data_IF_101335808305
#
_entry.id   IF_101335808305
#
_cell.length_a   1.000
_cell.length_b   1.000
_cell.length_c   1.000
_cell.angle_alpha   90.00
_cell.angle_beta   90.00
_cell.angle_gamma   90.00
#
_symmetry.space_group_name_H-M   'P 1'
#
loop_
_entity.id
_entity.type
_entity.pdbx_description
1 polymer ?
#
# COMPACT_ATOMS: atom_id res chain seq x y z
N UNK A 1 -7.60 -10.64 -17.35
CA UNK A 1 -6.53 -11.50 -16.89
C UNK A 1 -7.10 -13.03 -16.15
N UNK A 2 -6.77 -12.97 -15.80
CA UNK A 2 -7.63 -14.22 -15.08
C UNK A 2 -9.65 -14.80 -14.77
N UNK A 3 -10.28 -13.28 -15.06
CA UNK A 3 -11.95 -13.26 -14.59
C UNK A 3 -11.95 -12.84 -16.43
N UNK A 4 -10.97 -12.56 -17.43
CA UNK A 4 -11.23 -11.89 -18.11
C UNK A 4 -11.42 -12.70 -19.85
N UNK A 5 -11.66 -13.94 -19.64
CA UNK A 5 -11.05 -15.01 -20.67
C UNK A 5 -9.82 -14.81 -21.73
N UNK A 6 -8.95 -14.25 -21.58
CA UNK A 6 -7.91 -14.35 -22.42
C UNK A 6 -7.15 -15.50 -22.17
N UNK A 7 -6.26 -15.99 -23.66
CA UNK A 7 -6.27 -16.84 -23.81
C UNK A 7 -4.46 -16.99 -22.78
N UNK A 8 -4.30 -18.29 -22.02
CA UNK A 8 -3.51 -18.47 -21.13
C UNK A 8 -1.94 -18.60 -21.74
N UNK A 9 -1.90 -19.02 -23.26
CA UNK A 9 -0.71 -18.97 -23.85
C UNK A 9 -0.01 -17.31 -24.56
N UNK A 10 -0.78 -16.75 -24.83
CA UNK A 10 -1.09 -15.07 -24.88
C UNK A 10 0.04 -14.43 -23.62
N UNK A 11 -0.20 -15.12 -22.23
CA UNK A 11 0.09 -14.77 -20.74
C UNK A 11 1.46 -15.43 -20.81
N UNK A 12 1.87 -16.47 -21.21
CA UNK A 12 2.88 -17.26 -21.14
C UNK A 12 4.00 -16.54 -22.15
N UNK A 13 3.72 -15.73 -22.40
CA UNK A 13 4.95 -14.80 -23.23
C UNK A 13 5.37 -13.57 -22.30
N UNK A 14 6.34 -13.90 -21.31
CA UNK A 14 6.86 -13.64 -20.42
C UNK A 14 7.44 -11.81 -21.50
N UNK A 15 6.94 -10.55 -21.28
CA UNK A 15 7.35 -9.43 -21.90
C UNK A 15 9.40 -9.46 -21.85
N UNK A 16 9.43 -9.00 -22.75
CA UNK A 16 11.01 -8.70 -22.84
C UNK A 16 11.27 -7.84 -21.54
N UNK A 17 12.17 -8.41 -20.75
CA UNK A 17 12.16 -7.59 -19.93
C UNK A 17 13.48 -6.33 -20.32
N UNK A 18 12.39 -5.29 -20.23
CA UNK A 18 12.63 -3.63 -20.46
C UNK A 18 13.40 -3.52 -19.44
N UNK A 19 15.06 -3.54 -19.61
CA UNK A 19 16.27 -4.02 -18.42
C UNK A 19 16.67 -2.11 -17.60
N UNK A 20 15.19 -1.92 -17.20
CA UNK A 20 16.13 -1.49 -16.07
C UNK A 20 15.52 -1.80 -14.11
N UNK A 21 16.45 -1.66 -13.40
CA UNK A 21 15.61 -2.71 -12.11
C UNK A 21 14.53 -1.97 -11.02
N UNK A 22 13.62 -1.27 -11.91
CA UNK A 22 12.12 -0.57 -11.64
C UNK A 22 11.97 -0.71 -10.03
N UNK A 23 13.10 -1.46 -9.03
CA UNK A 23 12.84 -1.98 -7.46
C UNK A 23 14.52 -2.20 -7.77
N UNK A 24 15.01 -1.75 -6.12
CA UNK A 24 16.26 -2.33 -5.64
C UNK A 24 15.83 -3.33 -4.98
N UNK A 25 16.42 -4.05 -4.02
CA UNK A 25 16.03 -4.60 -3.10
C UNK A 25 17.34 -4.52 -1.77
N UNK A 26 16.64 -3.92 -0.80
CA UNK A 26 17.62 -3.47 0.25
C UNK A 26 17.87 -4.68 1.20
N UNK A 27 19.01 -5.52 1.30
CA UNK A 27 19.27 -6.73 1.55
C UNK A 27 19.58 -6.47 2.81
N UNK A 28 19.93 -5.79 3.45
CA UNK A 28 20.50 -5.43 4.84
C UNK A 28 19.20 -5.11 5.54
N UNK A 29 17.98 -4.10 5.23
CA UNK A 29 17.12 -3.64 5.79
C UNK A 29 16.14 -5.25 5.84
N UNK A 30 16.18 -6.14 4.80
CA UNK A 30 15.40 -7.12 4.29
C UNK A 30 16.05 -8.07 5.72
N UNK A 31 16.80 -8.16 6.23
CA UNK A 31 17.18 -9.46 6.85
C UNK A 31 17.06 -8.63 8.13
N UNK A 32 16.96 -7.16 8.66
CA UNK A 32 16.12 -6.35 10.27
C UNK A 32 14.55 -7.12 9.73
N UNK A 33 13.96 -6.94 8.82
CA UNK A 33 13.00 -6.83 8.86
C UNK A 33 12.31 -8.62 9.24
N UNK A 34 13.01 -9.32 8.39
CA UNK A 34 13.08 -11.31 8.72
C UNK A 34 13.34 -11.04 10.78
N UNK A 35 14.00 -10.58 10.99
CA UNK A 35 14.51 -11.02 12.14
C UNK A 35 13.90 -10.46 13.37
N UNK A 36 13.11 -8.84 12.64
CA UNK A 36 11.79 -8.58 14.07
C UNK A 36 10.52 -9.51 13.82
N UNK A 37 10.54 -10.37 12.73
CA UNK A 37 9.27 -10.63 12.45
C UNK A 37 9.37 -12.46 11.94
N UNK A 38 10.72 -12.58 12.79
CA UNK A 38 11.14 -13.66 13.72
C UNK A 38 11.16 -13.97 15.07
N UNK A 39 11.16 -12.49 15.88
CA UNK A 39 11.79 -12.22 16.54
C UNK A 39 10.09 -13.59 17.73
N UNK A 40 10.18 -14.25 18.79
CA UNK A 40 9.03 -14.60 19.37
C UNK A 40 8.53 -13.83 20.68
N UNK A 41 9.54 -12.88 20.77
CA UNK A 41 9.79 -11.92 21.85
C UNK A 41 9.13 -10.57 21.85
N UNK A 42 8.12 -10.03 20.61
CA UNK A 42 7.05 -9.34 20.21
C UNK A 42 6.47 -9.34 19.98
N UNK A 43 5.35 -9.22 20.26
CA UNK A 43 4.18 -8.94 20.21
C UNK A 43 3.77 -8.22 18.31
N UNK A 44 2.60 -9.14 17.40
CA UNK A 44 2.70 -8.79 16.12
C UNK A 44 2.47 -7.21 16.30
N UNK A 45 1.79 -6.37 16.72
CA UNK A 45 1.10 -4.90 16.53
C UNK A 45 3.05 -4.30 16.42
N UNK A 46 3.86 -4.70 18.15
CA UNK A 46 5.14 -3.97 17.96
C UNK A 46 5.68 -4.18 16.91
N UNK A 47 6.04 -5.43 16.32
CA UNK A 47 6.40 -6.19 15.28
C UNK A 47 5.98 -5.47 13.89
N UNK A 48 5.04 -5.15 13.67
CA UNK A 48 4.43 -4.38 12.50
C UNK A 48 4.99 -2.99 12.14
N UNK A 49 5.01 -2.18 13.49
CA UNK A 49 5.48 -1.25 13.38
C UNK A 49 6.98 -0.73 13.22
N UNK A 50 7.99 -1.44 14.39
CA UNK A 50 8.78 -2.11 13.69
C UNK A 50 9.65 -2.19 12.03
N UNK A 51 8.62 -3.23 11.56
CA UNK A 51 8.91 -3.53 10.30
C UNK A 51 8.38 -2.01 9.07
N UNK A 52 6.87 -1.68 9.39
CA UNK A 52 6.91 -0.04 9.08
C UNK A 52 8.11 0.71 8.75
N UNK A 53 8.91 1.06 10.15
CA UNK A 53 10.07 1.92 9.99
C UNK A 53 11.00 1.59 9.30
N UNK A 54 11.32 -0.27 9.14
CA UNK A 54 12.38 -0.03 8.30
C UNK A 54 12.26 -0.36 6.50
N UNK A 55 10.90 -0.07 6.32
CA UNK A 55 10.26 -0.31 4.92
C UNK A 55 10.35 1.28 4.30
N UNK A 56 10.27 2.25 5.53
CA UNK A 56 10.41 3.48 5.16
C UNK A 56 12.04 3.72 4.54
N UNK A 57 12.77 3.21 5.60
CA UNK A 57 14.44 3.45 5.72
C UNK A 57 14.63 2.79 4.60
N UNK A 58 14.69 1.53 4.04
CA UNK A 58 14.86 1.06 3.03
C UNK A 58 14.90 2.05 1.74
N UNK A 59 16.15 1.68 1.06
CA UNK A 59 16.60 1.92 -0.35
C UNK A 59 15.66 1.27 -1.37
N UNK A 60 14.42 1.00 -1.81
CA UNK A 60 13.71 0.64 -2.38
C UNK A 60 13.36 0.56 -3.82
N UNK A 61 13.94 1.98 -4.51
CA UNK A 61 13.51 2.71 -6.02
C UNK A 61 12.34 3.39 -5.74
N UNK A 62 12.15 3.99 -7.14
CA UNK A 62 11.16 5.06 -7.17
C UNK A 62 9.75 4.57 -7.05
N UNK A 63 8.74 4.81 -6.06
CA UNK A 63 7.41 4.65 -5.82
C UNK A 63 6.51 4.51 -7.50
N UNK A 64 6.57 5.31 -8.01
CA UNK A 64 6.02 5.32 -9.66
C UNK A 64 6.42 4.39 -10.58
N UNK A 65 7.89 4.16 -10.49
CA UNK A 65 8.10 2.98 -11.63
C UNK A 65 7.95 1.61 -10.82
N UNK A 66 7.78 1.24 -9.63
CA UNK A 66 7.01 0.10 -9.10
C UNK A 66 5.40 -0.23 -9.38
N UNK A 67 4.54 0.97 -9.37
CA UNK A 67 3.24 1.18 -10.09
C UNK A 67 3.04 1.30 -11.37
N UNK A 68 3.76 1.74 -12.02
CA UNK A 68 3.65 1.34 -13.49
C UNK A 68 4.30 -0.01 -13.84
N UNK A 69 5.08 -0.65 -13.10
CA UNK A 69 4.94 -1.94 -13.37
C UNK A 69 3.86 -2.80 -13.29
N UNK A 70 3.25 -2.65 -12.00
CA UNK A 70 2.08 -3.66 -12.05
C UNK A 70 1.11 -2.67 -12.29
N UNK A 71 0.93 -2.03 -13.39
CA UNK A 71 -0.44 -1.63 -13.96
C UNK A 71 -0.22 -2.49 -15.25
N UNK A 72 1.55 -2.58 -16.05
CA UNK A 72 1.80 -3.69 -17.00
C UNK A 72 1.17 -5.20 -16.56
N UNK A 73 1.99 -5.56 -15.55
CA UNK A 73 1.30 -6.76 -15.26
C UNK A 73 -0.13 -7.02 -14.90
N UNK A 74 -0.83 -6.25 -14.54
CA UNK A 74 -2.74 -6.34 -14.43
C UNK A 74 -3.19 -6.32 -15.67
N UNK A 75 -2.70 -5.14 -16.33
CA UNK A 75 -3.04 -4.96 -18.15
C UNK A 75 -4.37 -4.42 -17.96
N UNK A 76 -4.54 -4.04 -17.03
CA UNK A 76 -6.15 -2.80 -17.08
C UNK A 76 -6.11 -1.84 -15.44
N UNK A 77 -6.62 -1.18 -15.40
CA UNK A 77 -6.25 0.76 -14.50
C UNK A 77 -8.04 0.10 -12.95
N UNK A 78 -9.13 -0.82 -14.31
CA UNK A 78 -10.13 -0.53 -13.58
C UNK A 78 -10.51 -1.71 -12.68
N UNK A 79 -11.11 -1.83 -11.75
CA UNK A 79 -11.83 -2.52 -10.88
C UNK A 79 -12.78 -3.28 -11.69
N UNK A 80 -12.69 -4.58 -11.23
CA UNK A 80 -13.77 -5.51 -11.70
C UNK A 80 -14.89 -5.56 -11.04
N UNK A 81 -15.90 -5.91 -12.03
CA UNK A 81 -17.38 -5.36 -11.58
C UNK A 81 -17.69 -6.00 -9.72
N UNK A 82 -16.83 -7.52 -9.99
CA UNK A 82 -16.83 -8.64 -8.88
C UNK A 82 -16.34 -7.72 -7.51
N UNK A 83 -16.82 -8.24 -6.29
CA UNK A 83 -16.08 -7.80 -5.18
C UNK A 83 -14.63 -8.05 -5.04
N UNK A 84 -13.74 -7.83 -5.24
CA UNK A 84 -12.57 -7.66 -5.37
C UNK A 84 -11.76 -6.82 -4.00
N UNK A 85 -11.24 -7.43 -3.16
CA UNK A 85 -10.66 -7.12 -1.54
C UNK A 85 -9.00 -6.83 -1.83
N UNK A 86 -8.06 -5.99 -1.59
CA UNK A 86 -6.66 -6.17 -1.72
C UNK A 86 -6.62 -5.78 0.01
N UNK A 87 -5.86 -6.72 0.60
CA UNK A 87 -5.17 -5.85 1.62
C UNK A 87 -4.18 -5.21 1.99
N UNK A 88 -3.57 -4.30 2.91
CA UNK A 88 -2.85 -3.86 2.83
C UNK A 88 -2.30 -3.38 4.36
N UNK A 89 -1.28 -2.89 4.96
CA UNK A 89 -0.79 -2.62 6.22
C UNK A 89 -0.48 -0.63 6.15
N UNK A 90 -0.46 -0.25 7.05
CA UNK A 90 -0.44 0.92 7.16
C UNK A 90 1.16 0.68 7.43
N UNK A 91 1.55 1.74 7.18
CA UNK A 91 3.20 1.61 7.71
C UNK A 91 3.50 2.44 8.76
N UNK A 92 3.01 3.42 9.31
CA UNK A 92 2.86 4.21 10.63
C UNK A 92 2.45 3.63 11.48
N UNK A 93 1.50 2.76 11.75
CA UNK A 93 0.11 2.70 12.85
C UNK A 93 0.80 0.82 13.08
N UNK A 94 1.32 -0.29 11.73
CA UNK A 94 1.05 -0.86 11.94
C UNK A 94 -0.61 -1.73 11.60
N UNK A 95 -1.52 -0.88 11.64
CA UNK A 95 -2.65 -1.67 11.29
C UNK A 95 -3.31 -1.76 9.91
N UNK A 96 -3.88 -3.27 9.85
CA UNK A 96 -4.47 -3.67 8.97
C UNK A 96 -5.13 -2.61 7.62
N UNK A 97 -5.14 -2.49 6.38
CA UNK A 97 -6.18 -1.86 5.74
C UNK A 97 -6.74 -2.66 4.85
N UNK A 98 -7.53 -2.33 3.82
CA UNK A 98 -8.22 -3.05 2.65
C UNK A 98 -9.09 -2.22 1.96
N UNK A 99 -8.33 -2.43 0.04
CA UNK A 99 -8.92 -1.80 -1.07
C UNK A 99 -9.55 -2.50 -1.27
N UNK A 100 -11.02 -1.96 -2.39
CA UNK A 100 -12.06 -2.33 -3.43
C UNK A 100 -12.16 -0.99 -4.13
N UNK A 101 -13.33 -1.13 -5.15
CA UNK A 101 -13.64 0.26 -5.89
C UNK A 101 -13.97 1.21 -5.48
N UNK A 102 -14.73 1.24 -4.26
CA UNK A 102 -15.24 2.64 -3.68
C UNK A 102 -14.05 3.04 -3.11
N UNK A 103 -12.91 2.78 -2.89
CA UNK A 103 -11.74 3.43 -2.51
C UNK A 103 -11.10 4.67 -3.17
N UNK A 104 -11.60 4.64 -4.24
CA UNK A 104 -11.19 6.04 -4.99
C UNK A 104 -9.33 5.86 -5.43
N UNK A 105 -8.96 4.74 -5.80
CA UNK A 105 -7.47 4.43 -6.25
C UNK A 105 -7.78 3.62 -7.11
N UNK A 106 -6.77 3.47 -8.10
CA UNK A 106 -6.65 2.60 -9.55
C UNK A 106 -6.19 1.16 -8.76
N UNK A 107 -6.31 0.14 -9.40
CA UNK A 107 -6.65 -1.14 -9.01
C UNK A 107 -4.87 -1.79 -9.14
N UNK A 108 -4.09 -0.91 -10.05
CA UNK A 108 -2.58 -1.02 -10.29
C UNK A 108 -2.34 -0.49 -8.81
N UNK A 109 -2.81 0.59 -8.69
CA UNK A 109 -2.03 1.31 -6.96
C UNK A 109 -2.26 0.35 -6.05
N UNK A 110 -3.77 -0.29 -5.87
CA UNK A 110 -3.64 -0.95 -4.53
C UNK A 110 -3.02 -2.21 -4.80
N UNK A 111 -2.92 -2.84 -5.71
CA UNK A 111 -1.83 -3.89 -6.27
C UNK A 111 -0.96 -3.88 -5.72
N UNK A 112 -0.05 -2.77 -5.83
CA UNK A 112 1.37 -2.26 -5.37
C UNK A 112 1.41 -2.09 -3.94
N UNK A 113 0.47 -1.80 -3.26
CA UNK A 113 0.41 -1.66 -2.23
C UNK A 113 0.64 -3.04 -1.39
N UNK A 114 -0.12 -3.85 -1.80
CA UNK A 114 -0.71 -4.90 -1.40
C UNK A 114 0.88 -6.29 -1.92
N UNK A 115 1.71 -5.81 -2.92
CA UNK A 115 3.12 -6.59 -3.25
C UNK A 115 4.17 -6.23 -2.97
N UNK A 116 3.92 -5.08 -2.56
CA UNK A 116 5.58 -3.67 -1.62
C UNK A 116 5.99 -4.65 -0.23
N UNK A 117 6.34 -5.58 -0.15
CA UNK A 117 7.47 -6.17 0.48
C UNK A 117 8.35 -5.54 1.23
N UNK A 118 8.37 -5.24 2.35
CA UNK A 118 9.38 -3.87 2.95
C UNK A 118 10.91 -4.67 2.69
N UNK A 119 11.71 -3.51 2.60
CA UNK A 119 12.82 -3.66 1.98
C UNK A 119 13.42 -4.61 0.43
N UNK A 120 12.01 -5.06 -0.17
CA UNK A 120 11.81 -5.63 -1.57
C UNK A 120 11.30 -4.61 -2.76
N UNK A 121 10.62 -3.82 -1.88
CA UNK A 121 9.56 -2.72 -2.81
C UNK A 121 9.36 -1.12 -1.84
N UNK A 122 9.21 -0.27 -2.57
CA UNK A 122 8.55 1.29 -1.82
C UNK A 122 7.29 0.64 -1.56
N UNK A 123 6.99 1.60 -0.19
CA UNK A 123 5.78 1.73 0.18
C UNK A 123 5.47 2.61 -0.67
N UNK A 124 3.81 2.20 -1.21
CA UNK A 124 2.68 2.96 -2.02
C UNK A 124 2.07 3.91 -0.78
N UNK A 125 2.13 5.42 -1.54
CA UNK A 125 1.30 6.58 -0.52
C UNK A 125 -0.19 6.57 -1.56
N UNK A 126 -1.18 6.17 -0.09
CA UNK A 126 -2.69 6.39 -0.62
C UNK A 126 -2.84 6.90 0.05
N UNK A 127 -3.99 8.21 -0.30
CA UNK A 127 -4.57 9.05 1.06
C UNK A 127 -3.34 9.96 1.17
N UNK A 128 -2.40 10.24 1.64
CA UNK A 128 -1.42 10.61 2.05
C UNK A 128 -1.02 9.55 2.83
N UNK A 129 -1.13 8.56 2.68
CA UNK A 129 -0.68 7.04 4.13
C UNK A 129 0.20 6.09 3.30
N UNK A 130 0.98 5.80 4.15
CA UNK A 130 1.77 4.47 3.10
C UNK A 130 1.82 3.51 3.51
N UNK A 131 1.53 2.52 2.73
CA UNK A 131 0.86 1.21 2.85
C UNK A 131 1.80 -0.17 2.51
N UNK A 132 2.19 -0.84 2.90
CA UNK A 132 2.57 -1.98 2.62
C UNK A 132 1.84 -3.56 2.40
N UNK A 133 3.13 -4.59 2.13
CA UNK A 133 1.93 -6.02 1.90
C UNK A 133 1.39 -6.50 3.55
N UNK A 134 0.05 -6.91 3.33
CA UNK A 134 -0.59 -7.76 4.28
C UNK A 134 0.24 -9.18 4.58
N UNK A 135 1.13 -9.81 4.12
CA UNK A 135 1.56 -10.54 4.47
C UNK A 135 2.29 -11.00 5.55
N UNK A 136 3.17 -9.75 6.13
CA UNK A 136 3.99 -9.66 7.39
C UNK A 136 3.56 -9.95 8.85
N UNK A 137 1.95 -9.21 8.44
CA UNK A 137 1.19 -9.47 10.15
C UNK A 137 0.16 -11.18 9.99
N UNK A 138 0.97 -12.13 8.99
CA UNK A 138 0.12 -13.04 8.54
C UNK A 138 0.52 -14.12 9.72
N UNK A 139 1.96 -13.76 10.09
CA UNK A 139 3.13 -14.89 10.73
C UNK A 139 1.89 -14.67 12.07
N UNK A 140 1.70 -16.05 12.54
CA UNK A 140 1.67 -16.43 14.05
C UNK A 140 0.76 -16.52 14.67
N UNK A 141 -0.66 -16.27 14.64
CA UNK A 141 -1.86 -16.91 15.55
C UNK A 141 -3.02 -17.21 14.63
N UNK A 142 -3.68 -18.18 14.83
CA UNK A 142 -5.48 -18.55 14.67
C UNK A 142 -5.99 -17.55 14.76
N UNK A 143 -6.20 -16.58 15.31
CA UNK A 143 -7.16 -15.50 16.07
C UNK A 143 -7.03 -14.59 14.96
N UNK A 144 -6.23 -14.20 14.28
CA UNK A 144 -6.17 -12.82 13.20
C UNK A 144 -7.30 -13.51 11.71
N UNK A 145 -7.05 -15.27 11.38
CA UNK A 145 -8.67 -15.14 10.40
C UNK A 145 -9.68 -14.61 11.13
N UNK A 146 -10.12 -15.04 12.35
CA UNK A 146 -11.40 -14.50 12.32
C UNK A 146 -11.91 -13.56 12.81
N UNK A 147 -10.65 -12.31 12.53
CA UNK A 147 -11.33 -11.00 12.78
C UNK A 147 -10.72 -10.68 11.79
N UNK A 148 -10.34 -11.10 10.44
CA UNK A 148 -10.32 -10.40 9.37
C UNK A 148 -11.91 -10.99 8.65
N UNK A 149 -12.51 -12.04 8.81
CA UNK A 149 -13.45 -13.52 8.03
C UNK A 149 -14.67 -12.73 9.19
N UNK A 150 -14.59 -11.73 10.72
CA UNK A 150 -16.04 -11.45 11.27
C UNK A 150 -16.19 -10.04 10.68
N UNK A 151 -14.73 -9.35 10.42
CA UNK A 151 -15.05 -7.63 10.23
C UNK A 151 -15.20 -7.32 8.55
N UNK A 152 -14.92 -8.25 7.75
CA UNK A 152 -15.56 -8.39 6.39
C UNK A 152 -16.92 -8.61 5.73
N UNK A 153 -18.13 -9.40 6.85
CA UNK A 153 -18.91 -9.87 6.69
C UNK A 153 -20.02 -8.36 7.19
N UNK A 154 -19.51 -7.54 7.98
CA UNK A 154 -20.62 -6.49 8.41
C UNK A 154 -19.77 -5.31 7.18
N UNK A 155 -21.32 -5.30 6.67
CA UNK A 155 -21.48 -3.74 5.67
C UNK A 155 -21.17 -2.44 6.25
N UNK A 156 -20.27 -2.16 7.11
CA UNK A 156 -19.64 -1.39 7.94
C UNK A 156 -18.27 -0.70 7.83
N UNK A 157 -17.59 -1.37 6.92
CA UNK A 157 -15.88 -0.50 6.94
C UNK A 157 -16.22 0.59 6.38
N UNK A 158 -15.56 1.72 7.73
CA UNK A 158 -15.40 3.13 6.94
C UNK A 158 -14.73 3.24 6.25
N UNK A 159 -14.59 3.95 5.17
CA UNK A 159 -14.28 4.28 3.70
C UNK A 159 -12.93 4.97 4.84
N UNK A 160 -11.71 5.03 3.77
CA UNK A 160 -10.53 6.21 4.23
C UNK A 160 -11.01 7.22 4.47
N UNK A 161 -11.88 7.87 3.96
CA UNK A 161 -12.58 9.10 4.40
C UNK A 161 -13.28 9.31 5.61
N UNK A 162 -13.99 8.19 6.27
CA UNK A 162 -14.92 7.80 7.56
C UNK A 162 -13.95 7.73 8.35
N UNK A 163 -12.88 7.45 8.32
CA UNK A 163 -11.60 6.73 9.45
C UNK A 163 -11.05 8.25 9.77
N UNK A 164 -10.69 8.96 8.48
CA UNK A 164 -9.83 10.40 9.00
C UNK A 164 -10.77 11.14 10.22
N UNK A 165 -12.08 10.69 9.79
CA UNK A 165 -12.67 11.55 11.11
C UNK A 165 -12.59 11.06 12.65
N UNK A 166 -12.39 9.99 12.69
CA UNK A 166 -12.48 9.73 13.95
C UNK A 166 -10.78 10.05 14.58
N UNK A 167 -10.03 9.88 14.44
CA UNK A 167 -9.07 10.59 14.40
C UNK A 167 -8.91 11.96 14.47
N UNK A 168 -9.66 13.23 14.96
CA UNK A 168 -10.08 14.26 14.67
C UNK A 168 -8.64 15.03 14.76
N UNK A 169 -8.55 14.96 12.67
CA UNK A 169 -7.47 15.60 12.58
C UNK A 169 -8.08 16.95 12.15
N UNK A 170 -8.73 17.95 12.38
CA UNK A 170 -9.38 19.40 11.66
C UNK A 170 -8.53 19.99 10.86
N UNK A 171 -8.34 19.99 9.90
CA UNK A 171 -7.68 19.86 9.02
C UNK A 171 -8.15 21.51 8.51
N UNK A 172 -7.70 22.67 8.90
CA UNK A 172 -8.50 24.13 8.89
C UNK A 172 -7.77 24.41 7.04
N UNK A 173 -8.09 24.17 5.72
CA UNK A 173 -7.52 24.89 4.40
C UNK A 173 -7.88 26.00 4.73
N UNK A 174 -6.64 27.32 4.43
CA UNK A 174 -6.92 28.47 4.05
C UNK A 174 -5.54 29.17 3.52
N UNK A 175 -5.48 28.35 2.21
CA UNK A 175 -3.90 28.94 1.24
C UNK A 175 -4.48 30.86 1.30
N UNK A 176 -3.49 31.09 1.49
CA UNK A 176 -3.74 33.09 1.59
C UNK A 176 -2.62 33.60 0.39
N UNK A 177 -2.25 33.29 -0.51
CA UNK A 177 -1.47 33.61 -1.00
C UNK A 177 -1.33 35.34 -1.44
N UNK A 178 -0.26 35.98 -1.52
CA UNK A 178 0.08 37.42 -1.32
C UNK A 178 -0.35 38.61 -2.39
N UNK A 179 -1.08 39.43 -2.26
CA UNK A 179 -1.29 40.25 -4.09
C UNK A 179 0.16 41.33 -3.50
N UNK A 180 0.95 41.81 -4.69
CA UNK A 180 1.89 42.59 -4.63
C UNK A 180 1.29 44.15 -4.80
N UNK A 181 2.07 44.83 -3.28
CA UNK A 181 1.53 46.20 -3.05
C UNK A 181 2.42 47.04 -4.22
N UNK A 182 1.85 47.67 -5.20
CA UNK A 182 2.14 49.04 -6.19
C UNK A 182 2.74 50.12 -5.16
N UNK A 183 3.96 50.99 -5.97
CA UNK A 183 4.22 52.01 -5.16
C UNK A 183 3.41 53.26 -5.33
N UNK A 184 3.24 53.72 -4.95
CA UNK A 184 2.49 55.42 -4.75
C UNK A 184 3.35 56.49 -4.44
N UNK A 185 3.71 57.18 -5.43
CA UNK A 185 4.35 58.69 -5.76
C UNK A 185 4.09 59.73 -4.25
N UNK A 186 5.11 60.25 -3.90
CA UNK A 186 5.22 61.80 -3.93
C UNK A 186 6.58 62.06 -4.13
#
# INVERSE_FOLDING_TARGET
MLAAGEDLEGLAALPEADSEPAVTTDHEKLNEVFAVLGDPTLDQETALVRVGRLALAAETGAEGAYVARMERLIGTREWPEGRLLIPAVDVETGEPQVWDGSSGVSLATAVASSSAFPANAPPITINGRRSWTARCGQASTPTSRRTWGRRSSSSRWPTCSQRARRHGQRWSGSSRTPRPRTPSVI
#
